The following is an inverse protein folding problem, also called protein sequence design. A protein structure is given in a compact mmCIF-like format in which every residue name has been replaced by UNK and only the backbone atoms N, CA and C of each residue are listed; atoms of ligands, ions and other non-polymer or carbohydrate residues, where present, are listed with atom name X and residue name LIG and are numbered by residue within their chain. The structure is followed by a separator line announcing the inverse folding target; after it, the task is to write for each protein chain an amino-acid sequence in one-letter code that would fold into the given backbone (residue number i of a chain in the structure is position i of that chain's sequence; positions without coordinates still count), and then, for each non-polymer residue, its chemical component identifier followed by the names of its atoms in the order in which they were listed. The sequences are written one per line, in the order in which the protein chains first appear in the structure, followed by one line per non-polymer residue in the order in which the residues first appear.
data_IF_369107320880
#
_entry.id   IF_369107320880
#
_cell.length_a   1.000
_cell.length_b   1.000
_cell.length_c   1.000
_cell.angle_alpha   90.00
_cell.angle_beta   90.00
_cell.angle_gamma   90.00
#
_symmetry.space_group_name_H-M   'P 1'
#
loop_
_entity.id
_entity.type
_entity.pdbx_description
1 polymer ?
#
# COMPACT_ATOMS: atom_id res chain seq x y z
N UNK A 1 51.90 -34.53 31.75
CA UNK A 1 51.10 -33.24 31.57
C UNK A 1 50.57 -33.72 30.06
N UNK A 2 49.08 -32.64 29.95
CA UNK A 2 48.36 -32.03 28.84
C UNK A 2 48.16 -33.06 27.67
N UNK A 3 47.16 -32.79 26.84
CA UNK A 3 45.43 -31.95 26.85
C UNK A 3 44.46 -32.67 26.14
N UNK A 4 43.38 -32.89 27.07
CA UNK A 4 42.46 -33.61 26.17
C UNK A 4 41.55 -31.80 25.29
N UNK A 5 41.62 -32.14 24.43
CA UNK A 5 41.04 -30.94 23.68
C UNK A 5 39.81 -31.65 23.54
N UNK A 6 38.55 -31.65 24.16
CA UNK A 6 37.50 -31.56 24.27
C UNK A 6 36.75 -30.62 22.99
N UNK A 7 36.51 -30.32 21.90
CA UNK A 7 35.53 -29.43 20.59
C UNK A 7 34.89 -29.94 21.56
N UNK A 8 33.95 -28.54 22.08
CA UNK A 8 32.72 -28.09 22.43
C UNK A 8 32.34 -27.70 20.95
N UNK A 9 31.73 -28.19 19.85
CA UNK A 9 30.54 -27.86 18.74
C UNK A 9 29.70 -27.21 19.41
N UNK A 10 29.63 -25.78 19.58
CA UNK A 10 28.85 -25.10 19.85
C UNK A 10 28.19 -24.76 18.96
N UNK A 11 26.89 -25.67 18.34
CA UNK A 11 25.54 -25.55 17.40
C UNK A 11 24.83 -24.27 17.64
N UNK A 12 25.25 -23.20 17.60
CA UNK A 12 24.46 -22.24 16.90
C UNK A 12 23.34 -22.41 16.08
N UNK A 13 22.54 -23.63 16.64
CA UNK A 13 21.22 -23.21 15.43
C UNK A 13 20.53 -21.62 15.62
N UNK A 14 20.53 -21.12 14.63
CA UNK A 14 20.29 -19.69 14.35
C UNK A 14 18.60 -20.16 14.21
N UNK A 15 18.15 -19.39 15.36
CA UNK A 15 17.06 -19.84 15.70
C UNK A 15 16.07 -18.70 14.66
N UNK A 16 15.41 -19.45 13.79
CA UNK A 16 14.89 -19.02 13.24
C UNK A 16 13.54 -17.92 13.24
N UNK A 17 13.90 -16.63 13.10
CA UNK A 17 12.88 -16.10 13.60
C UNK A 17 11.22 -16.21 12.94
N UNK A 18 9.95 -16.48 14.02
CA UNK A 18 8.93 -17.01 13.39
C UNK A 18 8.65 -15.81 12.80
N UNK A 19 8.08 -15.67 11.77
CA UNK A 19 6.90 -14.54 10.78
C UNK A 19 5.98 -14.20 11.61
N UNK A 20 5.41 -13.21 12.16
CA UNK A 20 4.25 -12.73 12.70
C UNK A 20 3.43 -13.55 12.58
N UNK A 21 2.55 -13.90 13.34
CA UNK A 21 1.00 -14.51 12.87
C UNK A 21 0.10 -13.16 12.32
N UNK A 22 -1.15 -13.73 11.71
CA UNK A 22 -2.26 -12.59 12.23
C UNK A 22 -1.88 -11.53 13.37
N UNK A 23 -2.90 -10.58 12.87
CA UNK A 23 -3.09 -9.60 14.29
C UNK A 23 -4.30 -9.51 14.70
N UNK A 24 -4.94 -9.10 15.78
CA UNK A 24 -5.96 -9.48 16.31
C UNK A 24 -6.94 -8.50 15.54
N UNK A 25 -6.39 -7.08 15.06
CA UNK A 25 -7.14 -6.33 14.00
C UNK A 25 -7.43 -6.52 12.83
N UNK A 26 -7.36 -7.45 12.65
CA UNK A 26 -7.38 -8.15 11.10
C UNK A 26 -8.67 -9.07 10.75
N UNK A 27 -8.90 -8.79 9.96
CA UNK A 27 -10.35 -9.53 9.14
C UNK A 27 -10.18 -11.22 9.69
N UNK A 28 -11.03 -11.72 10.70
CA UNK A 28 -11.02 -13.11 10.91
C UNK A 28 -10.98 -13.62 10.18
N UNK A 29 -11.37 -13.29 8.86
CA UNK A 29 -11.58 -14.05 7.70
C UNK A 29 -10.50 -14.29 6.59
N UNK A 30 -9.77 -12.94 7.19
CA UNK A 30 -8.62 -13.15 6.21
C UNK A 30 -6.82 -13.67 7.04
N UNK A 31 -7.26 -14.26 8.15
CA UNK A 31 -6.39 -14.33 8.69
C UNK A 31 -5.34 -15.81 7.94
N UNK A 32 -6.18 -16.53 6.79
CA UNK A 32 -5.81 -17.42 6.28
C UNK A 32 -4.62 -17.33 5.22
N UNK A 33 -4.87 -15.94 4.83
CA UNK A 33 -4.12 -15.33 3.91
C UNK A 33 -2.95 -14.81 4.21
N UNK A 34 -2.82 -14.70 5.29
CA UNK A 34 -1.62 -13.73 6.19
C UNK A 34 -0.22 -14.42 6.24
N UNK A 35 0.68 -14.35 5.26
CA UNK A 35 1.64 -14.77 5.19
C UNK A 35 2.83 -13.63 4.36
N UNK A 36 3.84 -14.06 5.26
CA UNK A 36 5.37 -12.66 4.97
C UNK A 36 6.46 -13.40 3.87
N UNK A 37 7.14 -12.17 3.57
CA UNK A 37 8.04 -12.17 2.90
C UNK A 37 8.62 -11.04 2.94
N UNK A 38 10.28 -11.51 2.66
CA UNK A 38 11.15 -10.75 2.47
C UNK A 38 11.42 -9.83 1.10
N UNK A 39 11.48 -8.34 0.83
CA UNK A 39 11.33 -8.10 -0.16
C UNK A 39 12.14 -6.58 -0.49
N UNK A 40 13.01 -6.19 -1.31
CA UNK A 40 13.39 -4.89 -1.86
C UNK A 40 12.81 -4.54 -2.49
N UNK A 41 12.05 -3.29 -2.16
CA UNK A 41 11.20 -2.19 -3.50
C UNK A 41 12.32 -1.82 -4.20
N UNK A 42 11.73 -1.91 -5.38
CA UNK A 42 13.12 -1.25 -6.61
C UNK A 42 12.58 0.40 -6.74
N UNK A 43 13.44 0.67 -7.72
CA UNK A 43 13.02 2.05 -8.18
C UNK A 43 14.03 3.53 -7.48
N UNK A 44 15.16 3.13 -6.53
CA UNK A 44 15.79 3.89 -6.13
C UNK A 44 16.40 5.12 -7.14
N UNK A 45 16.28 5.98 -6.48
CA UNK A 45 16.95 7.44 -6.89
C UNK A 45 18.59 7.28 -6.76
N UNK A 46 19.02 7.15 -8.32
CA UNK A 46 20.48 7.61 -8.90
C UNK A 46 20.81 8.62 -9.26
N UNK A 47 22.53 9.20 -9.34
CA UNK A 47 22.63 10.01 -9.53
C UNK A 47 23.53 9.81 -11.07
N UNK A 48 23.28 10.40 -12.43
CA UNK A 48 24.06 10.65 -13.66
C UNK A 48 25.23 11.87 -13.33
N UNK A 49 26.45 11.19 -12.80
CA UNK A 49 27.33 13.08 -13.34
C UNK A 49 27.42 12.89 -14.45
N UNK A 50 27.51 12.01 -15.38
CA UNK A 50 27.82 12.54 -16.66
C UNK A 50 26.81 13.06 -17.36
N UNK A 51 25.52 13.64 -16.82
CA UNK A 51 24.39 14.68 -17.47
C UNK A 51 24.04 15.08 -16.15
N UNK A 52 24.72 15.33 -15.32
CA UNK A 52 24.08 16.04 -13.96
C UNK A 52 22.74 15.48 -13.44
N UNK A 53 22.10 14.26 -14.07
CA UNK A 53 20.54 14.45 -13.64
C UNK A 53 20.16 13.45 -12.31
N UNK A 54 19.23 13.69 -11.70
CA UNK A 54 18.83 12.25 -10.54
C UNK A 54 17.96 11.48 -11.61
N UNK A 55 18.20 10.43 -11.72
CA UNK A 55 17.11 9.60 -12.13
C UNK A 55 16.61 8.63 -11.13
N UNK A 56 15.32 8.43 -11.26
CA UNK A 56 14.56 7.26 -10.86
C UNK A 56 15.03 6.11 -11.69
N UNK A 57 16.03 4.78 -11.07
CA UNK A 57 16.01 3.49 -11.74
C UNK A 57 15.23 3.27 -12.30
N UNK A 58 14.85 2.42 -13.56
CA UNK A 58 13.89 1.85 -14.57
C UNK A 58 13.74 0.42 -13.67
N UNK A 59 12.68 -0.31 -13.63
CA UNK A 59 12.64 -1.92 -13.11
C UNK A 59 11.45 -2.50 -13.90
N UNK A 60 11.77 -3.27 -14.84
CA UNK A 60 10.96 -3.72 -15.90
C UNK A 60 10.55 -4.74 -15.12
N UNK A 61 10.26 -5.25 -13.96
CA UNK A 61 9.65 -6.32 -13.25
C UNK A 61 8.70 -5.91 -12.37
N UNK A 62 8.16 -5.01 -12.65
CA UNK A 62 7.11 -3.96 -11.59
C UNK A 62 6.24 -3.06 -12.29
N UNK A 63 5.14 -3.34 -12.40
CA UNK A 63 4.39 -1.69 -12.83
C UNK A 63 5.35 -1.00 -12.23
N UNK A 64 5.03 0.60 -13.55
CA UNK A 64 5.05 2.12 -12.62
C UNK A 64 3.88 2.43 -12.25
N UNK A 65 4.16 2.95 -10.71
CA UNK A 65 3.15 3.44 -9.96
C UNK A 65 3.40 5.05 -10.31
N UNK A 66 4.03 5.33 -10.58
CA UNK A 66 4.43 7.39 -10.53
C UNK A 66 5.42 7.23 -11.53
N UNK A 67 5.58 9.01 -12.10
CA UNK A 67 5.80 9.25 -13.19
C UNK A 67 5.03 10.32 -13.61
N UNK A 68 5.71 10.84 -14.64
CA UNK A 68 4.21 11.90 -15.70
C UNK A 68 3.35 10.90 -16.16
N UNK A 69 1.73 11.39 -15.87
CA UNK A 69 0.51 11.04 -16.24
C UNK A 69 0.74 10.84 -17.44
N UNK A 70 0.09 9.22 -17.30
CA UNK A 70 -0.31 8.10 -18.33
C UNK A 70 -1.04 6.90 -18.43
N UNK A 71 -1.44 6.52 -19.51
CA UNK A 71 -2.38 5.43 -19.62
C UNK A 71 -2.48 4.26 -18.56
N UNK A 72 -0.67 3.60 -18.73
CA UNK A 72 0.01 2.92 -18.13
C UNK A 72 0.37 3.05 -16.83
N UNK A 73 0.66 4.17 -16.46
CA UNK A 73 0.50 4.32 -14.85
C UNK A 73 -0.54 4.51 -14.10
N UNK A 74 -2.28 5.20 -15.08
CA UNK A 74 -3.22 4.72 -14.90
C UNK A 74 -3.99 3.62 -14.47
N UNK A 75 -3.45 2.71 -15.60
CA UNK A 75 -4.06 1.41 -15.49
C UNK A 75 -3.22 0.41 -14.75
N UNK A 76 -1.98 0.53 -14.21
CA UNK A 76 -0.94 -0.26 -12.79
C UNK A 76 -2.29 0.33 -11.77
N UNK A 77 -2.68 1.28 -11.72
CA UNK A 77 -3.44 1.97 -10.09
C UNK A 77 -4.77 1.20 -10.01
N UNK A 78 -5.53 1.43 -11.02
CA UNK A 78 -6.51 0.62 -11.37
C UNK A 78 -6.77 -0.75 -11.35
N UNK A 79 -5.83 -1.32 -11.72
CA UNK A 79 -5.77 -2.24 -11.25
C UNK A 79 -5.32 -3.06 -9.93
N UNK A 80 -4.07 -2.20 -9.05
CA UNK A 80 -3.84 -2.15 -7.94
C UNK A 80 -5.22 -2.01 -6.86
N UNK A 81 -5.74 -1.03 -7.00
CA UNK A 81 -7.16 -0.59 -6.19
C UNK A 81 -8.53 -1.52 -6.42
N UNK A 82 -8.81 -1.71 -7.30
CA UNK A 82 -9.51 -2.68 -8.09
C UNK A 82 -10.72 -3.44 -7.54
N UNK A 83 -11.97 -3.39 -7.01
CA UNK A 83 -12.56 -4.12 -6.77
C UNK A 83 -12.63 -3.81 -5.08
N UNK A 84 -12.05 -2.85 -4.19
CA UNK A 84 -11.74 -2.70 -2.93
C UNK A 84 -12.60 -2.75 -2.20
N UNK A 85 -13.97 -1.80 -1.86
CA UNK A 85 -15.02 -2.31 -1.46
C UNK A 85 -15.35 -3.93 -1.71
N UNK A 86 -15.29 -4.08 -0.16
CA UNK A 86 -16.51 -6.08 -0.28
C UNK A 86 -17.44 -5.56 0.62
N UNK A 87 -18.28 -6.96 0.38
CA UNK A 87 -19.31 -6.94 1.26
C UNK A 87 -19.87 -7.82 2.94
N UNK A 88 -19.75 -7.16 3.68
CA UNK A 88 -20.18 -8.14 4.88
C UNK A 88 -21.66 -8.57 5.42
N UNK A 89 -21.16 -10.03 5.91
CA UNK A 89 -23.23 -9.71 6.19
C UNK A 89 -23.36 -8.85 7.55
N UNK A 90 -24.77 -8.96 7.94
CA UNK A 90 -25.25 -8.52 8.88
C UNK A 90 -24.28 -8.61 10.34
N UNK A 91 -24.09 -9.65 10.41
CA UNK A 91 -23.71 -10.19 11.63
C UNK A 91 -21.89 -9.67 12.00
N UNK A 92 -21.35 -9.66 10.89
CA UNK A 92 -20.06 -9.44 10.65
C UNK A 92 -20.24 -7.54 11.19
N UNK A 93 -20.92 -7.44 10.18
CA UNK A 93 -20.94 -5.56 10.06
C UNK A 93 -21.50 -5.21 12.13
N UNK A 94 -22.08 -5.82 12.50
CA UNK A 94 -22.37 -6.14 13.99
C UNK A 94 -21.48 -5.75 14.75
N UNK A 95 -20.49 -6.76 14.57
CA UNK A 95 -19.44 -7.16 15.17
C UNK A 95 -18.06 -6.05 15.71
N UNK A 96 -18.31 -4.88 14.60
CA UNK A 96 -17.36 -4.24 14.34
C UNK A 96 -18.15 -2.65 14.64
N UNK A 97 -19.46 -2.27 14.17
CA UNK A 97 -20.52 -1.34 14.71
C UNK A 97 -21.64 -1.25 14.97
N UNK A 98 -22.60 -1.61 15.68
CA UNK A 98 -24.00 -1.88 16.08
C UNK A 98 -24.33 -0.60 15.36
N UNK A 99 -23.89 0.68 14.78
CA UNK A 99 -24.97 1.42 14.40
C UNK A 99 -24.33 1.24 12.89
N UNK A 100 -23.58 0.85 12.36
CA UNK A 100 -23.28 0.83 10.73
C UNK A 100 -24.70 0.24 9.91
N UNK A 101 -25.14 0.65 8.90
CA UNK A 101 -26.10 0.77 8.45
C UNK A 101 -25.57 0.35 6.44
N UNK A 102 -26.35 -0.38 6.11
CA UNK A 102 -26.18 -1.12 4.47
C UNK A 102 -26.20 0.06 4.07
N UNK A 103 -25.65 0.53 2.82
CA UNK A 103 -25.17 1.45 1.63
C UNK A 103 -26.87 1.56 0.98
N UNK A 104 -27.35 2.84 0.90
CA UNK A 104 -28.72 3.26 -0.19
C UNK A 104 -28.65 2.34 -1.29
N UNK A 105 -27.78 2.35 -2.06
CA UNK A 105 -27.47 1.84 -3.83
C UNK A 105 -27.76 0.53 -3.84
N UNK A 106 -27.14 -0.10 -2.80
CA UNK A 106 -26.85 -1.67 -3.24
C UNK A 106 -27.31 -2.19 -2.15
N UNK A 107 -27.85 -1.86 -0.89
CA UNK A 107 -28.61 -2.77 0.23
C UNK A 107 -27.59 -3.20 0.83
N UNK A 108 -26.29 -3.23 0.63
CA UNK A 108 -25.15 -4.07 1.09
C UNK A 108 -24.21 -3.37 2.39
N UNK A 109 -23.82 -3.95 3.38
CA UNK A 109 -22.92 -3.47 4.08
C UNK A 109 -21.37 -3.59 3.85
N UNK A 110 -20.69 -2.49 3.21
CA UNK A 110 -19.58 -2.22 2.58
C UNK A 110 -18.46 -2.01 3.52
N UNK A 111 -17.44 -2.60 3.20
CA UNK A 111 -16.07 -2.02 3.99
C UNK A 111 -14.71 -2.56 3.20
N UNK A 112 -13.48 -1.62 3.21
CA UNK A 112 -12.04 -2.52 2.35
C UNK A 112 -11.12 -2.45 3.97
N UNK A 113 -10.64 -3.28 3.04
CA UNK A 113 -8.97 -3.35 4.52
C UNK A 113 -8.16 -2.42 4.40
N UNK A 114 -7.47 -2.08 4.93
CA UNK A 114 -6.71 -0.45 5.46
C UNK A 114 -6.02 0.23 4.56
N UNK A 115 -5.02 -0.97 3.88
CA UNK A 115 -4.21 -0.87 3.19
C UNK A 115 -4.93 -0.68 2.02
N UNK A 116 -5.89 -0.85 1.17
CA UNK A 116 -6.72 -0.50 -0.01
C UNK A 116 -6.87 1.11 0.36
N UNK A 117 -8.12 1.44 1.66
CA UNK A 117 -8.02 2.84 1.17
C UNK A 117 -6.96 3.91 1.61
N UNK A 118 -5.33 3.21 1.78
CA UNK A 118 -4.36 3.84 2.11
C UNK A 118 -3.93 4.35 0.49
N UNK A 119 -3.98 3.12 -0.04
CA UNK A 119 -3.29 3.05 -1.79
C UNK A 119 -4.44 4.28 -2.44
N UNK A 120 -5.83 4.10 -2.24
CA UNK A 120 -6.40 4.87 -2.94
C UNK A 120 -6.12 6.53 -2.66
N UNK A 121 -5.84 6.70 -1.14
CA UNK A 121 -5.38 8.18 -0.61
C UNK A 121 -4.45 8.43 -1.33
N UNK A 122 -2.82 7.40 -1.61
CA UNK A 122 -1.86 7.61 -2.00
C UNK A 122 -2.27 7.93 -3.58
N UNK A 123 -3.19 7.30 -4.42
CA UNK A 123 -3.61 7.69 -5.74
C UNK A 123 -4.03 8.47 -5.62
N UNK A 124 -5.24 9.11 -5.17
CA UNK A 124 -5.73 10.64 -4.72
C UNK A 124 -4.71 11.66 -4.77
N UNK A 125 -3.21 11.39 -3.81
CA UNK A 125 -2.36 12.34 -3.88
C UNK A 125 -2.14 12.55 -5.39
N UNK A 126 -1.28 11.46 -5.64
CA UNK A 126 -0.83 11.44 -6.90
C UNK A 126 -1.55 12.26 -8.18
N UNK A 127 -2.87 11.99 -8.44
CA UNK A 127 -3.64 12.58 -9.18
C UNK A 127 -3.72 14.26 -9.06
N UNK A 128 -3.49 14.16 -7.82
CA UNK A 128 -3.57 15.62 -7.01
C UNK A 128 -2.60 16.61 -7.27
N UNK A 129 -1.29 16.16 -7.31
CA UNK A 129 -0.12 16.94 -8.01
C UNK A 129 -0.61 17.20 -9.50
N UNK A 130 -0.40 16.36 -10.17
CA UNK A 130 -1.07 16.64 -11.67
C UNK A 130 -2.41 16.71 -12.23
N UNK A 131 -3.22 17.54 -11.34
CA UNK A 131 -4.29 17.88 -10.96
C UNK A 131 -5.21 18.37 -12.43
N UNK A 132 -4.22 19.67 -13.47
CA UNK A 132 -4.45 19.88 -14.76
C UNK A 132 -4.74 18.97 -15.92
N UNK A 133 -3.75 17.60 -15.58
CA UNK A 133 -3.54 16.41 -16.45
C UNK A 133 -5.07 16.03 -16.24
N UNK A 134 -5.32 15.49 -15.12
CA UNK A 134 -6.30 14.32 -14.95
C UNK A 134 -7.85 15.11 -14.93
N UNK A 135 -8.21 16.51 -14.61
CA UNK A 135 -9.08 17.44 -14.98
C UNK A 135 -9.80 17.19 -16.39
N UNK A 136 -8.30 17.24 -17.08
CA UNK A 136 -8.82 17.40 -19.03
C UNK A 136 -9.01 15.87 -19.28
N UNK A 137 -8.36 14.99 -18.57
CA UNK A 137 -8.06 13.67 -19.49
C UNK A 137 -8.97 12.42 -18.64
N UNK A 138 -10.06 13.08 -17.44
CA UNK A 138 -10.56 12.11 -16.61
C UNK A 138 -12.16 12.48 -16.93
N UNK A 139 -12.55 13.06 -17.77
CA UNK A 139 -14.27 13.69 -18.35
C UNK A 139 -14.63 14.73 -16.99
N UNK A 140 -13.23 15.07 -16.31
CA UNK A 140 -14.30 16.38 -15.16
C UNK A 140 -14.70 15.29 -13.65
N UNK A 141 -14.25 13.73 -14.14
CA UNK A 141 -14.44 13.05 -13.22
C UNK A 141 -14.02 12.90 -11.54
N UNK A 142 -13.08 13.71 -11.42
CA UNK A 142 -12.02 13.69 -10.46
C UNK A 142 -12.68 14.75 -9.20
N UNK A 143 -13.32 13.05 -8.50
CA UNK A 143 -14.16 13.05 -7.12
C UNK A 143 -15.72 13.74 -8.05
N UNK A 144 -16.96 13.06 -8.65
CA UNK A 144 -17.92 13.10 -8.90
C UNK A 144 -18.85 13.55 -7.44
N UNK A 145 -18.68 14.52 -7.32
CA UNK A 145 -19.06 14.99 -5.73
C UNK A 145 -20.15 14.99 -6.07
N UNK A 146 -21.40 14.92 -4.85
CA UNK A 146 -23.03 15.17 -4.93
C UNK A 146 -23.09 17.19 -5.46
N UNK A 147 -24.07 17.43 -5.51
CA UNK A 147 -24.18 18.97 -6.23
C UNK A 147 -24.49 19.32 -4.83
N UNK A 148 -24.59 18.48 -3.57
CA UNK A 148 -24.81 19.23 -2.45
C UNK A 148 -23.41 19.82 -1.48
N UNK A 149 -22.26 19.04 -2.03
CA UNK A 149 -20.97 19.32 -1.55
C UNK A 149 -20.43 20.45 -2.55
N UNK A 150 -19.72 21.35 -1.72
CA UNK A 150 -18.71 22.27 -2.32
C UNK A 150 -17.45 21.86 -2.41
N UNK A 151 -17.55 21.74 -4.50
CA UNK A 151 -16.25 20.64 -4.49
C UNK A 151 -14.65 21.11 -4.28
N UNK A 152 -14.67 22.80 -4.21
CA UNK A 152 -13.07 23.20 -3.10
C UNK A 152 -12.80 23.03 -2.26
N UNK A 153 -13.40 23.21 -1.40
CA UNK A 153 -13.40 22.56 -0.22
C UNK A 153 -13.55 21.18 0.00
N UNK A 154 -14.33 20.50 -0.04
CA UNK A 154 -14.19 19.10 -0.32
C UNK A 154 -12.70 18.39 -1.12
N UNK A 155 -12.59 19.49 -1.79
CA UNK A 155 -10.80 18.19 -2.19
C UNK A 155 -9.63 18.80 -1.52
N UNK A 156 -9.59 20.04 -1.01
CA UNK A 156 -8.75 20.42 -0.27
C UNK A 156 -9.04 19.37 0.92
N UNK A 157 -9.99 19.13 1.74
CA UNK A 157 -10.23 18.63 3.17
C UNK A 157 -9.77 16.87 2.70
N UNK A 158 -10.39 16.23 1.59
CA UNK A 158 -10.08 15.10 0.92
C UNK A 158 -8.51 14.70 1.10
N UNK A 159 -7.67 15.77 0.23
CA UNK A 159 -6.44 15.41 0.03
C UNK A 159 -5.64 15.52 1.44
N UNK A 160 -6.30 16.48 2.53
CA UNK A 160 -5.80 16.19 3.76
C UNK A 160 -5.82 15.32 4.63
N UNK A 161 -7.09 14.94 4.22
CA UNK A 161 -7.40 13.27 4.90
C UNK A 161 -6.62 12.48 4.22
N UNK A 162 -6.36 11.99 2.99
CA UNK A 162 -5.64 11.09 2.39
C UNK A 162 -3.99 10.83 2.94
N UNK A 163 -3.39 12.61 3.25
CA UNK A 163 -2.15 12.39 3.75
C UNK A 163 -2.36 11.81 5.13
N UNK A 164 -2.92 12.38 6.06
CA UNK A 164 -3.28 11.68 7.41
C UNK A 164 -3.84 10.39 7.53
N UNK A 165 -4.28 9.91 6.95
CA UNK A 165 -4.75 8.46 6.65
C UNK A 165 -3.41 7.59 6.00
N UNK A 166 -2.75 8.40 5.27
CA UNK A 166 -1.16 7.46 4.91
C UNK A 166 -0.04 7.61 5.83
N UNK A 167 0.02 8.94 6.98
CA UNK A 167 0.95 8.52 8.24
C UNK A 167 0.40 8.29 9.12
N UNK A 168 -1.03 7.78 9.15
CA UNK A 168 -1.22 6.87 10.28
C UNK A 168 -0.99 5.41 9.97
N UNK A 169 -1.16 4.56 8.53
CA UNK A 169 -1.20 3.52 7.99
C UNK A 169 0.69 3.51 8.66
N UNK A 170 1.84 4.55 8.02
CA UNK A 170 2.89 4.27 8.18
C UNK A 170 3.19 3.84 10.04
N UNK A 171 2.96 4.96 10.53
CA UNK A 171 3.09 5.34 12.23
C UNK A 171 2.81 3.42 12.68
N UNK A 172 1.30 2.81 12.14
CA UNK A 172 0.85 1.64 12.39
C UNK A 172 1.76 0.52 12.06
N UNK A 173 2.44 0.55 10.81
CA UNK A 173 3.10 -0.46 10.60
C UNK A 173 4.39 -0.51 11.31
N UNK A 174 5.08 0.69 11.45
CA UNK A 174 6.44 1.17 12.22
C UNK A 174 7.61 0.13 11.41
N UNK A 175 7.81 0.06 10.20
CA UNK A 175 8.67 -0.42 9.40
C UNK A 175 10.11 0.03 9.83
N UNK A 176 11.07 -1.05 10.85
CA UNK A 176 12.23 -0.61 11.06
C UNK A 176 13.48 -0.97 10.53
N UNK A 177 13.04 -1.21 9.17
CA UNK A 177 14.70 -1.60 8.33
C UNK A 177 15.30 -0.29 8.14
N UNK A 178 16.78 -0.81 8.12
CA UNK A 178 17.36 0.51 7.96
C UNK A 178 17.38 1.07 6.16
N UNK A 179 17.05 2.70 6.78
CA UNK A 179 17.22 3.44 5.10
C UNK A 179 18.88 3.66 5.14
N UNK A 180 19.44 3.22 4.51
CA UNK A 180 21.32 3.65 4.01
C UNK A 180 21.27 4.88 3.35
N UNK A 181 22.35 6.10 3.47
CA UNK A 181 21.89 7.09 2.88
C UNK A 181 23.32 7.20 2.30
N UNK A 182 23.12 7.42 1.12
CA UNK A 182 24.26 7.62 -0.04
C UNK A 182 24.35 9.12 -0.33
N UNK A 183 25.65 9.32 -0.67
CA UNK A 183 26.28 11.04 -1.54
C UNK A 183 26.75 10.61 -2.32
N UNK A 184 27.03 11.77 -3.69
CA UNK A 184 28.09 11.16 -4.46
C UNK A 184 28.74 12.40 -4.70
N UNK A 185 30.16 12.62 -5.26
CA UNK A 185 30.93 13.71 -5.36
C UNK A 185 30.33 14.80 -6.22
N UNK A 186 30.06 16.39 -5.69
CA UNK A 186 29.38 17.50 -5.86
C UNK A 186 27.85 17.14 -5.50
N UNK A 187 27.57 16.52 -4.67
CA UNK A 187 25.78 16.12 -4.82
C UNK A 187 26.08 16.55 -3.10
N UNK A 188 25.37 17.69 -2.48
CA UNK A 188 25.68 17.62 -1.07
C UNK A 188 24.39 16.84 -0.51
N UNK A 189 23.36 16.62 -1.16
CA UNK A 189 22.03 16.05 -0.29
C UNK A 189 22.19 14.98 -0.15
N UNK A 190 22.12 14.26 0.82
CA UNK A 190 21.68 12.38 1.24
C UNK A 190 21.04 12.02 0.79
N UNK A 191 21.02 10.69 0.07
CA UNK A 191 19.41 9.98 -0.16
C UNK A 191 19.44 8.52 0.07
N UNK A 192 18.70 8.67 0.95
CA UNK A 192 18.03 7.55 1.58
C UNK A 192 17.58 6.40 0.75
N UNK A 193 18.15 5.13 0.45
CA UNK A 193 17.67 3.64 -0.18
C UNK A 193 17.24 2.37 1.17
N UNK A 194 15.99 2.23 0.54
CA UNK A 194 15.54 1.17 0.97
C UNK A 194 16.18 0.13 0.84
N UNK A 195 16.21 -1.25 2.02
CA UNK A 195 16.28 -2.23 2.36
C UNK A 195 15.61 -3.32 1.81
N UNK A 196 16.06 -4.71 2.55
CA UNK A 196 14.77 -5.40 2.38
C UNK A 196 13.96 -5.28 3.50
N UNK A 197 12.87 -5.26 3.09
CA UNK A 197 11.34 -5.17 4.23
C UNK A 197 10.84 -6.35 4.48
N UNK A 198 10.38 -6.85 5.75
CA UNK A 198 9.50 -7.93 6.03
C UNK A 198 7.92 -7.05 5.77
N UNK A 199 6.87 -7.89 4.63
CA UNK A 199 5.94 -7.25 4.14
C UNK A 199 5.38 -8.49 4.03
N UNK A 200 3.82 -8.17 4.30
CA UNK A 200 2.91 -9.35 4.51
C UNK A 200 2.60 -9.38 2.64
N UNK A 201 2.53 -10.64 2.17
CA UNK A 201 2.42 -11.30 0.95
C UNK A 201 1.03 -10.80 0.36
N UNK A 202 1.46 -9.77 -0.66
CA UNK A 202 0.24 -9.28 -1.48
C UNK A 202 -0.69 -10.44 -1.97
N UNK A 203 -0.17 -11.22 -2.66
CA UNK A 203 -1.06 -11.81 -3.74
C UNK A 203 -2.05 -13.15 -2.76
N UNK A 204 -2.04 -13.46 -1.56
CA UNK A 204 -3.13 -14.36 -0.96
C UNK A 204 -3.87 -13.45 -0.23
N UNK A 205 -3.60 -12.06 -0.18
CA UNK A 205 -4.64 -11.03 0.79
C UNK A 205 -5.95 -10.76 -0.77
N UNK A 206 -4.78 -10.31 -2.29
CA UNK A 206 -5.76 -10.11 -3.57
C UNK A 206 -6.34 -10.81 -3.65
N UNK A 207 -6.08 -12.57 -3.50
CA UNK A 207 -7.11 -13.68 -4.15
C UNK A 207 -7.78 -13.55 -2.85
N UNK A 208 -7.80 -13.47 -1.38
CA UNK A 208 -9.05 -13.55 -0.65
C UNK A 208 -10.08 -12.51 -1.00
N UNK A 209 -9.88 -11.40 -1.30
CA UNK A 209 -10.56 -10.50 -1.58
C UNK A 209 -11.48 -10.73 -2.93
N UNK A 210 -10.81 -11.18 -4.11
CA UNK A 210 -11.27 -11.73 -5.38
C UNK A 210 -12.75 -12.96 -4.79
N UNK A 211 -11.59 -13.27 -4.18
CA UNK A 211 -12.85 -14.58 -4.11
C UNK A 211 -14.12 -14.52 -3.06
N UNK A 212 -13.95 -13.34 -1.83
CA UNK A 212 -15.10 -12.38 -1.33
C UNK A 212 -16.18 -11.75 -2.16
N UNK A 213 -15.06 -11.07 -3.09
CA UNK A 213 -16.36 -10.22 -4.17
C UNK A 213 -16.81 -11.36 -5.08
N UNK A 214 -16.75 -12.60 -5.34
CA UNK A 214 -17.45 -13.30 -6.62
C UNK A 214 -18.29 -13.87 -5.37
N UNK A 215 -18.32 -14.17 -4.44
CA UNK A 215 -19.57 -14.85 -3.43
C UNK A 215 -20.31 -13.70 -3.33
N UNK A 216 -19.86 -12.47 -2.79
CA UNK A 216 -20.81 -11.43 -2.16
C UNK A 216 -21.08 -10.34 -3.10
N UNK A 217 -20.69 -10.43 -4.21
CA UNK A 217 -20.89 -9.31 -5.53
C UNK A 217 -19.86 -7.84 -4.70
N UNK A 218 -19.31 -7.37 -6.14
CA UNK A 218 -18.45 -6.88 -6.44
C UNK A 218 -19.17 -5.05 -6.81
N UNK A 219 -19.03 -4.38 -5.94
CA UNK A 219 -19.60 -3.22 -6.90
C UNK A 219 -18.95 -2.78 -8.28
N UNK A 220 -19.59 -2.39 -9.28
CA UNK A 220 -19.12 -1.64 -10.69
C UNK A 220 -18.19 -0.74 -10.02
N UNK A 221 -16.81 -0.36 -11.07
CA UNK A 221 -15.97 0.55 -10.71
C UNK A 221 -16.57 1.49 -11.68
#
# INVERSE_FOLDING_TARGET
MLSLCLSIYLGLTLAKVQQPGPFDTDLPGLHSAVVYEERAFTRELSYDPSSGRVIRMPCDREPEYFGEPNETVDAAWEDLVRNRWLSMTPAEAASYDPELSPLPWDGQFRFEPDMFHSLHCLNSLRMYIDKSYYETHHNGHYHNLSPLVNQDDFERIHIDHCMDQIRQTIQCHGDLSPVLVYTWKGFELGIGRGTKHTCRKWEPIRKWMDDRNEEYGHLPQ
#
